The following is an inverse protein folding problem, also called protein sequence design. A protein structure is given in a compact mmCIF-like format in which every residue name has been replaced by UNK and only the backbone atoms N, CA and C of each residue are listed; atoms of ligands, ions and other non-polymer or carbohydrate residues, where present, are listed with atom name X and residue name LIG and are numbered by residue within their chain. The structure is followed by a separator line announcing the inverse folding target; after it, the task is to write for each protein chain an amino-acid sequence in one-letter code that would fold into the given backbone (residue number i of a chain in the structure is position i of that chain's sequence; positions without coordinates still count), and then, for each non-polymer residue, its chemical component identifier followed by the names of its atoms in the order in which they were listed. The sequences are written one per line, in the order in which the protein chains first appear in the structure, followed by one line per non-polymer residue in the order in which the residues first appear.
data_IF_962234971802
#
_entry.id   IF_962234971802
#
_cell.length_a   1.000
_cell.length_b   1.000
_cell.length_c   1.000
_cell.angle_alpha   90.00
_cell.angle_beta   90.00
_cell.angle_gamma   90.00
#
_symmetry.space_group_name_H-M   'P 1'
#
loop_
_entity.id
_entity.type
_entity.pdbx_description
1 polymer ?
#
# COMPACT_ATOMS: atom_id res chain seq x y z
N UNK A 1 21.28 -27.71 -4.48
CA UNK A 1 21.69 -26.95 -3.89
C UNK A 1 22.97 -27.09 -2.41
N UNK A 2 22.30 -27.45 -2.09
CA UNK A 2 22.61 -27.98 -0.18
C UNK A 2 24.05 -29.24 -0.42
N UNK A 3 23.64 -30.36 -1.22
CA UNK A 3 24.94 -30.56 -1.69
C UNK A 3 25.88 -30.51 -2.20
N UNK A 4 25.71 -30.22 -2.70
CA UNK A 4 26.72 -29.29 -3.65
C UNK A 4 27.71 -28.05 -2.80
N UNK A 5 26.82 -27.52 -1.87
CA UNK A 5 27.61 -26.68 -0.84
C UNK A 5 28.30 -27.67 0.14
N UNK A 6 28.12 -28.75 1.07
CA UNK A 6 28.44 -30.02 1.69
C UNK A 6 29.60 -30.64 1.38
N UNK A 7 29.57 -31.10 -0.15
CA UNK A 7 30.98 -31.28 -0.98
C UNK A 7 32.13 -30.28 -1.01
N UNK A 8 31.98 -28.86 -1.37
CA UNK A 8 32.99 -27.91 -1.44
C UNK A 8 33.53 -27.68 0.35
N UNK A 9 32.67 -27.44 1.33
CA UNK A 9 32.51 -27.60 2.35
C UNK A 9 34.13 -28.79 3.11
N UNK A 10 33.76 -29.49 2.87
CA UNK A 10 35.02 -30.62 2.96
C UNK A 10 36.26 -30.38 1.78
N UNK A 11 36.07 -30.03 0.87
CA UNK A 11 37.25 -29.77 0.27
C UNK A 11 38.30 -28.54 0.31
N UNK A 12 37.45 -27.34 0.57
CA UNK A 12 38.29 -25.94 1.07
C UNK A 12 37.15 -25.02 2.03
N UNK A 13 37.61 -25.52 3.31
CA UNK A 13 36.72 -24.83 4.30
C UNK A 13 36.33 -22.97 4.57
N UNK A 14 37.84 -22.69 3.45
CA UNK A 14 37.96 -20.72 3.85
C UNK A 14 37.20 -20.46 2.30
N UNK A 15 37.03 -21.25 1.40
CA UNK A 15 36.35 -20.33 0.29
C UNK A 15 34.89 -20.53 0.38
N UNK A 16 34.41 -21.99 1.24
CA UNK A 16 32.99 -22.00 1.24
C UNK A 16 32.55 -21.15 2.34
N UNK A 17 33.34 -20.56 2.91
CA UNK A 17 32.74 -19.16 4.45
C UNK A 17 32.48 -18.02 3.57
N UNK A 18 33.08 -17.69 2.57
CA UNK A 18 33.54 -17.30 1.95
C UNK A 18 32.21 -16.67 0.72
N UNK A 19 32.45 -17.81 -0.24
CA UNK A 19 31.24 -18.46 -1.01
C UNK A 19 29.67 -17.95 -0.24
N UNK A 20 29.45 -18.63 0.85
CA UNK A 20 28.15 -18.47 1.19
C UNK A 20 27.81 -17.61 2.41
N UNK A 21 28.65 -16.40 2.32
CA UNK A 21 28.53 -14.87 2.57
C UNK A 21 28.12 -14.02 1.93
N UNK A 22 28.95 -14.44 0.43
CA UNK A 22 28.65 -13.31 -0.72
C UNK A 22 27.22 -13.63 -0.87
N UNK A 23 26.61 -15.28 -1.40
CA UNK A 23 25.61 -15.70 -1.69
C UNK A 23 24.45 -15.25 -1.46
N UNK A 24 24.72 -15.07 0.69
CA UNK A 24 23.73 -14.75 1.15
C UNK A 24 23.48 -12.93 1.09
N UNK A 25 24.48 -12.52 0.73
CA UNK A 25 24.10 -10.59 0.77
C UNK A 25 23.72 -10.36 -0.68
N UNK A 26 24.26 -11.29 -1.81
CA UNK A 26 23.49 -10.80 -3.11
C UNK A 26 22.04 -11.57 -2.87
N UNK A 27 21.97 -12.41 -2.31
CA UNK A 27 20.13 -12.49 -2.10
C UNK A 27 19.44 -11.69 -1.39
N UNK A 28 20.25 -11.38 -0.88
CA UNK A 28 19.08 -10.14 0.39
C UNK A 28 19.37 -8.51 -0.55
N UNK A 29 20.35 -8.47 -1.17
CA UNK A 29 20.45 -7.58 -2.27
C UNK A 29 19.41 -7.43 -3.40
N UNK A 30 18.84 -8.55 -3.98
CA UNK A 30 18.25 -8.77 -5.12
C UNK A 30 16.82 -8.32 -4.49
N UNK A 31 16.45 -9.63 -3.25
CA UNK A 31 15.05 -9.39 -2.39
C UNK A 31 15.02 -7.88 -1.98
N UNK A 32 15.80 -7.23 -1.76
CA UNK A 32 15.52 -5.70 -1.33
C UNK A 32 15.30 -4.97 -2.85
N UNK A 33 16.17 -5.20 -3.19
CA UNK A 33 15.21 -4.15 -5.55
C UNK A 33 14.04 -4.80 -5.46
N UNK A 34 14.40 -6.09 -5.27
CA UNK A 34 12.44 -6.61 -5.59
C UNK A 34 11.37 -6.18 -4.84
N UNK A 35 11.61 -5.83 -3.37
CA UNK A 35 10.41 -5.38 -2.40
C UNK A 35 10.46 -3.83 -3.07
N UNK A 36 11.40 -2.89 -3.05
CA UNK A 36 11.44 -1.71 -3.32
C UNK A 36 10.49 -1.73 -4.64
N UNK A 37 10.59 -2.08 -5.79
CA UNK A 37 10.01 -2.31 -7.26
C UNK A 37 8.63 -2.59 -7.31
N UNK A 38 8.29 -3.45 -5.94
CA UNK A 38 6.89 -3.71 -5.83
C UNK A 38 6.32 -2.47 -5.35
N UNK A 39 6.85 -1.78 -3.91
CA UNK A 39 6.17 -0.50 -2.98
C UNK A 39 6.75 0.61 -4.56
N UNK A 40 7.51 0.63 -5.40
CA UNK A 40 7.30 1.90 -6.21
C UNK A 40 6.36 1.32 -7.53
N UNK A 41 6.22 0.19 -7.96
CA UNK A 41 4.93 0.25 -9.08
C UNK A 41 3.51 0.51 -8.42
N UNK A 42 3.23 0.26 -6.95
CA UNK A 42 2.01 -0.06 -6.66
C UNK A 42 1.55 1.67 -5.87
N UNK A 43 2.64 1.86 -5.54
CA UNK A 43 2.21 3.60 -5.10
C UNK A 43 2.35 4.30 -6.16
N UNK A 44 3.08 4.29 -7.58
CA UNK A 44 2.15 4.59 -9.13
C UNK A 44 0.93 4.33 -9.59
N UNK A 45 1.00 3.21 -9.36
CA UNK A 45 -0.59 2.51 -9.52
C UNK A 45 -2.03 3.44 -9.20
N UNK A 46 -1.56 3.62 -7.85
CA UNK A 46 -2.72 4.32 -6.64
C UNK A 46 -2.56 5.97 -7.17
N UNK A 47 -1.42 6.20 -7.35
CA UNK A 47 -1.75 7.87 -8.11
C UNK A 47 -2.09 7.84 -9.16
N UNK A 48 -1.78 7.40 -10.67
CA UNK A 48 -2.69 6.42 -11.66
C UNK A 48 -3.96 6.79 -11.44
N UNK A 49 -4.74 6.15 -10.62
CA UNK A 49 -5.86 6.63 -10.01
C UNK A 49 -6.38 7.75 -9.33
N UNK A 50 -5.29 8.15 -8.51
CA UNK A 50 -5.76 9.41 -7.80
C UNK A 50 -5.84 10.63 -8.64
N UNK A 51 -4.94 10.67 -9.70
CA UNK A 51 -5.35 12.15 -11.54
C UNK A 51 -6.44 11.90 -11.90
N UNK A 52 -7.08 10.39 -11.70
CA UNK A 52 -9.02 10.28 -11.88
C UNK A 52 -9.39 11.08 -11.13
N UNK A 53 -9.20 11.88 -10.02
CA UNK A 53 -10.27 12.22 -8.82
C UNK A 53 -10.79 13.51 -9.80
N UNK A 54 -11.40 13.05 -10.12
CA UNK A 54 -12.43 14.75 -10.76
C UNK A 54 -12.92 15.48 -9.64
N UNK A 55 -12.65 15.65 -8.50
CA UNK A 55 -12.97 16.33 -7.53
C UNK A 55 -13.69 17.62 -8.07
N UNK A 56 -15.15 17.74 -8.48
CA UNK A 56 -15.85 19.54 -8.57
C UNK A 56 -15.59 20.10 -7.21
N UNK A 57 -14.66 20.69 -6.49
CA UNK A 57 -14.76 21.21 -5.03
C UNK A 57 -16.26 22.27 -5.07
N UNK A 58 -16.54 23.03 -6.28
CA UNK A 58 -17.57 23.90 -6.11
C UNK A 58 -18.86 23.90 -6.60
N UNK A 59 -19.22 22.30 -7.33
CA UNK A 59 -20.49 22.14 -7.48
C UNK A 59 -20.81 20.63 -6.92
N UNK A 60 -21.27 20.55 -5.89
CA UNK A 60 -22.26 19.50 -5.17
C UNK A 60 -22.89 18.98 -5.74
N UNK A 61 -22.33 17.86 -6.43
CA UNK A 61 -23.85 16.60 -6.94
C UNK A 61 -23.38 15.91 -5.67
N UNK A 62 -24.06 15.84 -4.50
CA UNK A 62 -24.19 14.29 -3.28
C UNK A 62 -24.19 13.48 -4.07
N UNK A 63 -23.55 11.98 -4.06
CA UNK A 63 -23.19 11.14 -4.42
C UNK A 63 -23.38 10.51 -2.75
N UNK A 64 -24.09 9.29 -3.02
CA UNK A 64 -25.18 8.35 -1.79
C UNK A 64 -23.64 7.49 -1.59
N UNK A 65 -22.36 7.58 -2.33
CA UNK A 65 -21.83 6.39 -2.78
C UNK A 65 -20.57 6.96 -2.83
N UNK A 66 -19.13 6.68 -2.25
CA UNK A 66 -17.76 6.29 -2.44
C UNK A 66 -17.46 7.03 -4.16
N UNK A 67 -16.63 8.12 -4.55
CA UNK A 67 -16.21 8.14 -5.75
C UNK A 67 -15.90 6.55 -7.12
N UNK A 68 -16.52 6.65 -8.05
CA UNK A 68 -16.46 5.75 -9.13
C UNK A 68 -14.62 5.51 -8.88
N UNK A 69 -13.84 6.38 -9.10
CA UNK A 69 -12.10 5.70 -9.40
C UNK A 69 -11.61 5.29 -7.83
N UNK A 70 -12.10 5.66 -6.72
CA UNK A 70 -11.69 5.14 -5.49
C UNK A 70 -12.68 3.65 -5.33
N UNK A 71 -13.92 3.45 -5.64
CA UNK A 71 -14.10 2.24 -5.57
C UNK A 71 -13.68 1.30 -6.76
N UNK A 72 -13.07 1.70 -7.94
CA UNK A 72 -11.84 0.89 -9.09
C UNK A 72 -10.58 0.73 -8.35
N UNK A 73 -9.93 1.74 -7.27
CA UNK A 73 -8.83 2.07 -6.70
C UNK A 73 -8.76 0.60 -5.92
N UNK A 74 -9.68 0.80 -4.80
CA UNK A 74 -9.63 -0.12 -3.79
C UNK A 74 -10.24 -1.92 -3.95
N UNK A 75 -10.88 -1.85 -5.19
CA UNK A 75 -11.02 -3.09 -5.79
C UNK A 75 -9.67 -3.81 -6.53
N UNK A 76 -8.84 -2.83 -7.13
CA UNK A 76 -7.54 -3.05 -7.36
C UNK A 76 -6.55 -3.41 -6.70
N UNK A 77 -6.55 -2.89 -5.38
CA UNK A 77 -6.06 -3.06 -4.03
C UNK A 77 -6.33 -4.12 -3.30
N UNK A 78 -7.48 -4.82 -3.36
CA UNK A 78 -7.90 -6.27 -2.84
C UNK A 78 -7.31 -6.89 -3.66
N UNK A 79 -7.47 -6.78 -4.94
CA UNK A 79 -7.06 -7.89 -5.72
C UNK A 79 -5.88 -8.33 -5.56
N UNK A 80 -4.99 -7.08 -5.99
CA UNK A 80 -3.46 -7.32 -5.34
C UNK A 80 -2.99 -7.71 -4.41
N UNK A 81 -3.37 -7.58 -3.30
CA UNK A 81 -3.48 -7.90 -1.72
C UNK A 81 -3.48 -9.46 -1.65
N UNK A 82 -4.55 -9.84 -2.63
CA UNK A 82 -4.54 -11.86 -2.49
C UNK A 82 -3.99 -11.86 -3.24
N UNK A 83 -3.15 -11.37 -4.46
CA UNK A 83 -2.17 -11.66 -4.78
C UNK A 83 -0.69 -12.28 -4.06
N UNK A 84 -0.88 -11.00 -3.28
CA UNK A 84 0.66 -10.71 -2.76
C UNK A 84 0.60 -11.88 -1.59
N UNK A 85 -0.78 -12.98 -0.61
CA UNK A 85 -0.81 -13.68 0.12
C UNK A 85 0.53 -15.22 -0.38
N UNK A 86 0.55 -15.10 -1.28
CA UNK A 86 2.28 -16.13 -2.14
C UNK A 86 3.18 -15.28 -1.50
N UNK A 87 3.43 -14.27 -1.13
CA UNK A 87 5.03 -13.60 -0.38
C UNK A 87 4.88 -13.96 1.27
N UNK A 88 6.38 -13.95 1.48
CA UNK A 88 6.39 -13.81 3.08
C UNK A 88 5.55 -13.29 3.48
N UNK A 89 5.15 -13.31 4.75
CA UNK A 89 4.48 -12.24 5.33
C UNK A 89 5.20 -11.28 5.78
N UNK A 90 6.19 -10.71 5.78
CA UNK A 90 6.70 -9.71 6.42
C UNK A 90 6.74 -8.85 4.97
N UNK A 91 6.83 -9.50 4.21
CA UNK A 91 6.83 -8.67 3.30
C UNK A 91 5.32 -7.99 2.36
N UNK A 92 4.57 -9.02 2.76
CA UNK A 92 2.91 -8.42 2.64
C UNK A 92 2.55 -7.57 3.29
N UNK A 93 2.76 -7.35 4.42
CA UNK A 93 2.40 -6.80 5.75
C UNK A 93 3.41 -5.36 5.34
N UNK A 94 4.60 -4.90 5.69
CA UNK A 94 5.09 -3.69 4.55
C UNK A 94 4.75 -3.45 3.72
N UNK A 95 4.67 -4.15 2.29
CA UNK A 95 3.80 -3.73 1.04
C UNK A 95 2.37 -3.09 1.16
N UNK A 96 1.14 -3.71 2.06
CA UNK A 96 -0.12 -3.14 2.26
C UNK A 96 0.04 -2.17 3.10
N UNK A 97 0.90 -2.00 4.35
CA UNK A 97 0.46 -0.91 5.11
C UNK A 97 1.37 0.40 4.59
N UNK A 98 2.26 0.15 3.50
CA UNK A 98 3.16 1.13 2.51
C UNK A 98 2.14 1.72 2.04
N UNK A 99 1.29 0.61 1.17
CA UNK A 99 0.41 1.15 -0.10
C UNK A 99 -0.66 2.29 0.82
N UNK A 100 -1.36 1.33 1.67
CA UNK A 100 -2.04 2.10 2.82
C UNK A 100 -1.58 3.85 3.29
N UNK A 101 -0.70 3.96 3.92
CA UNK A 101 -0.16 4.89 3.81
C UNK A 101 -0.10 6.30 2.88
N UNK A 102 0.73 5.43 1.66
CA UNK A 102 0.56 6.25 0.52
C UNK A 102 -0.76 6.74 0.04
N UNK A 103 -1.51 6.00 0.36
CA UNK A 103 -2.87 6.44 -0.18
C UNK A 103 -3.74 7.47 0.77
N UNK A 104 -3.12 7.02 1.88
CA UNK A 104 -3.90 7.95 2.63
C UNK A 104 -3.29 9.18 2.66
N UNK A 105 -1.48 9.65 2.77
CA UNK A 105 -1.21 10.91 2.24
C UNK A 105 -1.56 11.41 1.14
N UNK A 106 -1.43 10.78 -0.08
CA UNK A 106 -2.30 11.37 -1.27
C UNK A 106 -3.78 11.98 -0.77
N UNK A 107 -4.63 11.54 -0.11
CA UNK A 107 -5.95 11.59 0.11
C UNK A 107 -5.69 13.34 0.72
N UNK A 108 -5.30 12.96 1.87
CA UNK A 108 -4.72 13.75 2.87
C UNK A 108 -4.15 15.50 1.86
N UNK A 109 -3.29 14.97 1.02
CA UNK A 109 -2.81 16.30 -0.21
C UNK A 109 -3.72 16.47 -0.77
N UNK A 110 -4.27 15.76 -1.36
CA UNK A 110 -5.71 16.13 -1.83
C UNK A 110 -7.04 16.98 -1.53
N UNK A 111 -7.10 17.00 -0.15
CA UNK A 111 -7.97 17.74 0.47
C UNK A 111 -7.03 19.02 1.06
N UNK A 112 -5.62 19.10 1.76
CA UNK A 112 -5.06 20.29 1.69
C UNK A 112 -5.19 21.13 0.11
N UNK A 113 -5.03 20.56 -0.58
CA UNK A 113 -4.83 21.44 -2.20
C UNK A 113 -6.03 22.10 -1.96
N UNK A 114 -7.20 21.09 -1.90
CA UNK A 114 -8.84 21.66 -2.29
C UNK A 114 -9.10 22.85 -1.18
N UNK A 115 -8.83 23.17 0.33
CA UNK A 115 -8.98 24.04 1.33
C UNK A 115 -8.24 25.52 0.60
N UNK A 116 -7.22 25.61 -0.37
CA UNK A 116 -6.70 26.69 -1.29
C UNK A 116 -7.91 27.09 -2.02
N UNK A 117 -8.75 26.03 -2.77
CA UNK A 117 -9.94 26.56 -3.75
C UNK A 117 -11.13 26.86 -3.37
N UNK A 118 -11.15 26.51 -2.15
CA UNK A 118 -12.64 26.71 -1.58
C UNK A 118 -13.78 25.34 -1.68
N UNK A 119 -13.20 24.40 -0.50
CA UNK A 119 -14.94 23.36 -0.26
C UNK A 119 -16.29 23.50 -0.44
N UNK A 120 -16.85 22.80 -0.56
CA UNK A 120 -18.00 22.71 -0.32
C UNK A 120 -18.50 21.86 0.90
N UNK A 121 -19.46 22.05 1.49
CA UNK A 121 -19.95 20.99 2.62
C UNK A 121 -20.14 19.44 1.69
N UNK A 122 -20.82 19.53 0.61
CA UNK A 122 -21.25 18.45 -0.27
C UNK A 122 -20.30 17.89 -0.98
N UNK A 123 -18.86 18.82 -1.68
CA UNK A 123 -17.76 17.74 -1.57
C UNK A 123 -16.87 17.09 -0.37
N UNK A 124 -16.75 17.97 0.58
CA UNK A 124 -16.43 17.34 1.59
C UNK A 124 -17.01 15.93 2.45
N UNK A 125 -18.17 15.81 2.43
CA UNK A 125 -19.18 14.88 2.40
C UNK A 125 -18.86 13.81 1.28
N UNK A 126 -18.83 13.90 0.21
CA UNK A 126 -18.43 13.08 -0.75
C UNK A 126 -17.02 12.41 -0.29
N UNK A 127 -16.04 13.44 0.05
CA UNK A 127 -14.62 12.92 0.55
C UNK A 127 -14.45 11.97 1.71
N UNK A 128 -15.46 12.24 2.24
CA UNK A 128 -16.02 11.55 3.40
C UNK A 128 -15.96 10.25 2.95
N UNK A 129 -16.96 9.86 2.36
CA UNK A 129 -17.38 8.88 1.54
C UNK A 129 -16.39 7.65 1.18
N UNK A 130 -15.91 8.70 0.90
CA UNK A 130 -14.48 8.14 -0.08
C UNK A 130 -12.90 7.31 0.76
N UNK A 131 -12.99 8.51 2.23
CA UNK A 131 -12.43 7.83 3.06
C UNK A 131 -12.26 6.71 4.05
N UNK A 132 -14.01 6.41 3.94
CA UNK A 132 -14.46 5.36 4.73
C UNK A 132 -14.59 3.87 4.04
N UNK A 133 -14.50 4.53 2.33
CA UNK A 133 -14.05 3.13 1.44
C UNK A 133 -12.78 2.61 1.80
N UNK A 134 -11.68 3.59 1.45
CA UNK A 134 -10.59 3.14 2.26
C UNK A 134 -10.32 2.45 3.25
N UNK A 135 -11.10 2.52 4.44
CA UNK A 135 -11.05 2.26 5.85
C UNK A 135 -12.02 1.06 5.88
N UNK A 136 -12.46 0.51 4.70
CA UNK A 136 -13.30 -0.54 4.54
C UNK A 136 -12.57 -1.56 4.18
N UNK A 137 -11.64 -1.31 3.06
CA UNK A 137 -10.54 -1.99 2.44
C UNK A 137 -9.48 -2.60 3.52
N UNK A 138 -9.28 -1.60 4.25
CA UNK A 138 -7.96 -1.99 5.44
C UNK A 138 -8.67 -2.84 6.34
N UNK A 139 -9.79 -2.57 6.76
CA UNK A 139 -10.66 -3.79 7.33
C UNK A 139 -10.97 -5.31 6.90
N UNK A 140 -11.16 -5.14 5.74
CA UNK A 140 -11.76 -6.60 4.71
C UNK A 140 -10.20 -7.32 4.50
N UNK A 141 -8.83 -6.74 4.73
CA UNK A 141 -7.97 -6.90 3.69
C UNK A 141 -7.97 -8.30 3.63
N UNK A 142 -7.37 -9.19 2.18
CA UNK A 142 -7.34 -10.49 2.18
C UNK A 142 -6.24 -10.90 2.56
N UNK A 143 -5.44 -10.36 3.79
CA UNK A 143 -4.04 -10.97 4.33
C UNK A 143 -4.40 -11.35 5.79
N UNK A 144 -4.47 -13.02 5.78
CA UNK A 144 -4.70 -12.98 6.83
C UNK A 144 -3.55 -12.90 7.68
N UNK A 145 -4.08 -12.58 8.97
CA UNK A 145 -2.90 -12.26 9.84
C UNK A 145 -2.38 -10.90 10.41
N UNK A 146 -3.23 -9.72 9.53
CA UNK A 146 -3.31 -8.49 10.20
C UNK A 146 -4.30 -8.76 11.38
N UNK A 147 -3.65 -7.77 12.46
CA UNK A 147 -4.94 -7.38 13.57
C UNK A 147 -6.03 -6.76 12.50
N UNK A 148 -6.56 -6.64 12.85
CA UNK A 148 -8.09 -5.92 12.24
C UNK A 148 -7.63 -4.05 11.86
N UNK A 149 -7.19 -3.86 13.16
CA UNK A 149 -6.46 -2.12 13.09
C UNK A 149 -5.23 -1.60 12.34
N UNK A 150 -4.72 -2.56 11.80
CA UNK A 150 -3.21 -2.56 11.74
C UNK A 150 -3.00 -1.39 10.33
N UNK A 151 -3.87 -2.06 9.52
CA UNK A 151 -3.89 -0.94 8.04
C UNK A 151 -4.93 0.15 8.27
N UNK A 152 -6.01 0.31 9.27
CA UNK A 152 -6.60 1.08 9.60
C UNK A 152 -6.05 2.39 10.19
N UNK A 153 -4.75 2.15 10.96
CA UNK A 153 -3.65 3.05 11.48
C UNK A 153 -3.73 3.85 10.35
N UNK A 154 -3.15 3.68 8.78
CA UNK A 154 -2.56 4.24 8.22
C UNK A 154 -4.01 5.86 7.83
N UNK A 155 -4.90 5.56 8.36
CA UNK A 155 -6.27 6.37 7.89
C UNK A 155 -6.45 7.26 9.63
N UNK A 156 -6.00 6.79 10.06
CA UNK A 156 -6.20 7.85 11.42
C UNK A 156 -6.07 9.13 11.74
N UNK A 157 -4.91 9.34 10.99
CA UNK A 157 -5.08 11.20 11.22
C UNK A 157 -5.98 11.69 9.75
N UNK A 158 -6.50 11.09 8.90
CA UNK A 158 -7.37 11.40 8.01
C UNK A 158 -8.66 11.77 8.51
N UNK A 159 -8.85 10.82 9.45
CA UNK A 159 -10.57 10.88 9.57
C UNK A 159 -10.82 11.84 11.22
N UNK A 160 -9.17 12.23 11.74
CA UNK A 160 -9.21 13.04 12.67
C UNK A 160 -9.49 14.69 12.23
N UNK A 161 -8.97 14.69 10.67
CA UNK A 161 -9.35 16.10 10.44
C UNK A 161 -10.32 16.42 9.64
N UNK A 162 -10.99 15.28 9.10
CA UNK A 162 -12.71 14.82 9.26
C UNK A 162 -13.45 15.11 10.14
N UNK A 163 -13.39 15.06 11.66
CA UNK A 163 -14.18 15.45 12.43
C UNK A 163 -14.87 13.83 12.96
N UNK A 164 -14.12 13.20 12.68
CA UNK A 164 -14.61 11.53 12.80
C UNK A 164 -13.88 11.08 14.05
#
# INVERSE_FOLDING_TARGET
MQEFITNITNVLPGIVHATKLYGTVTCKVARHAAEEEIYTNLNQEIDLFLQLAGYDWMTGDLGSKASDYLVDLTAFLHSTFAIFTHLPRRVVQTTCMSACKHLATSLMQLLLEAEVRQLTLETLQQFNLDVRECGQLARSGPVSGFQEDTLQLAFIDLRQDLGE
#
